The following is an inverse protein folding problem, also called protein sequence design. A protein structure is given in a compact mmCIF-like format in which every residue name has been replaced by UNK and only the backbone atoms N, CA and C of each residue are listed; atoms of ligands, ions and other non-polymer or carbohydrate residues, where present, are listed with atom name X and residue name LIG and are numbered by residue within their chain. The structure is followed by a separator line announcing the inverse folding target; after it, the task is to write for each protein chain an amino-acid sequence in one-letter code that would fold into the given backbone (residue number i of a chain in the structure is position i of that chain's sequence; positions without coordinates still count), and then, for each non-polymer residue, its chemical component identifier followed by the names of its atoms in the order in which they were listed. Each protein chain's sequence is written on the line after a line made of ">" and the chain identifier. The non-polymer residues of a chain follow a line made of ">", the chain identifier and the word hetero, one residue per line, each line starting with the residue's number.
data_IF_760503305750
#
_entry.id   IF_760503305750
#
_cell.length_a   1.000
_cell.length_b   1.000
_cell.length_c   1.000
_cell.angle_alpha   90.00
_cell.angle_beta   90.00
_cell.angle_gamma   90.00
#
_symmetry.space_group_name_H-M   'P 1'
#
loop_
_entity.id
_entity.type
_entity.pdbx_description
1 polymer ?
#
# COMPACT_ATOMS: atom_id res chain seq x y z
N UNK A 1 -0.61 17.04 8.28
CA UNK A 1 -1.95 18.05 7.93
C UNK A 1 -2.98 17.30 8.77
N UNK A 2 -3.70 17.85 9.68
CA UNK A 2 -4.64 17.14 10.43
C UNK A 2 -5.78 18.29 10.23
N UNK A 3 -7.10 18.00 9.57
CA UNK A 3 -8.12 18.04 9.33
C UNK A 3 -9.48 17.47 10.31
N UNK A 4 -9.93 18.24 10.89
CA UNK A 4 -11.26 17.83 11.85
C UNK A 4 -12.24 17.42 11.15
N UNK A 5 -12.94 16.32 11.00
CA UNK A 5 -14.06 15.82 10.65
C UNK A 5 -15.29 15.43 11.63
N UNK A 6 -16.11 16.11 12.03
CA UNK A 6 -17.32 15.99 13.12
C UNK A 6 -16.91 14.99 13.98
N UNK A 7 -16.14 14.61 14.94
CA UNK A 7 -15.45 13.74 15.97
C UNK A 7 -14.34 12.64 15.15
N UNK A 8 -13.69 13.18 14.13
CA UNK A 8 -12.92 12.48 13.67
C UNK A 8 -11.77 12.94 12.91
N UNK A 9 -10.65 12.93 13.37
CA UNK A 9 -9.30 13.49 12.70
C UNK A 9 -8.58 12.93 12.13
N UNK A 10 -8.40 13.39 10.38
CA UNK A 10 -7.82 12.96 9.17
C UNK A 10 -6.27 13.33 9.73
N UNK A 11 -5.35 12.42 9.49
CA UNK A 11 -3.88 13.00 9.41
C UNK A 11 -3.59 12.23 8.21
N UNK A 12 -2.79 13.26 7.62
CA UNK A 12 -2.37 12.78 6.18
C UNK A 12 -0.52 12.54 6.32
N UNK A 13 -0.22 11.97 6.18
CA UNK A 13 1.40 11.85 5.96
C UNK A 13 2.09 11.54 4.66
N UNK A 14 2.87 12.34 4.86
CA UNK A 14 3.32 12.81 3.10
C UNK A 14 4.49 11.59 2.92
N UNK A 15 4.42 10.70 2.13
CA UNK A 15 4.98 9.49 1.83
C UNK A 15 5.89 9.77 0.41
N UNK A 16 6.85 8.41 0.33
CA UNK A 16 7.83 8.62 -1.26
C UNK A 16 7.92 6.90 -0.90
N UNK A 17 7.68 6.97 -2.67
CA UNK A 17 7.79 5.17 -2.51
C UNK A 17 9.51 5.17 -2.77
N UNK A 18 9.72 3.81 -1.34
CA UNK A 18 10.84 3.15 -1.96
C UNK A 18 12.02 3.11 -2.79
N UNK A 19 11.71 3.28 -4.06
CA UNK A 19 11.95 2.76 -5.69
C UNK A 19 12.72 4.29 -5.62
N UNK A 20 11.84 5.61 -5.34
CA UNK A 20 11.99 6.23 -5.44
C UNK A 20 13.10 7.29 -4.67
N UNK A 21 13.57 6.76 -3.56
CA UNK A 21 14.91 6.62 -2.48
C UNK A 21 16.00 6.72 -2.64
N UNK A 22 15.76 5.25 -3.90
CA UNK A 22 16.81 4.38 -4.23
C UNK A 22 17.54 5.27 -5.32
N UNK A 23 16.51 6.00 -6.26
CA UNK A 23 17.22 6.99 -7.06
C UNK A 23 16.34 6.64 -8.47
N UNK A 24 15.62 5.70 -8.07
CA UNK A 24 14.96 4.55 -9.59
C UNK A 24 13.02 5.08 -9.71
N UNK A 25 13.04 6.93 -9.41
CA UNK A 25 11.65 7.11 -9.31
C UNK A 25 11.33 7.17 -11.05
N UNK A 26 12.05 7.56 -11.71
CA UNK A 26 11.56 7.58 -13.14
C UNK A 26 11.82 6.05 -13.63
N UNK A 27 11.92 4.93 -13.24
CA UNK A 27 11.49 3.44 -13.41
C UNK A 27 9.64 3.25 -12.66
N UNK A 28 9.01 4.10 -11.84
CA UNK A 28 8.19 3.93 -10.58
C UNK A 28 6.76 4.10 -11.57
N UNK A 29 6.25 2.82 -12.25
CA UNK A 29 4.71 2.86 -12.37
C UNK A 29 3.67 2.33 -11.18
N UNK A 30 3.28 3.45 -11.33
CA UNK A 30 2.18 3.68 -10.55
C UNK A 30 0.36 3.11 -10.91
N UNK A 31 -0.03 2.75 -9.98
CA UNK A 31 -1.74 1.60 -10.67
C UNK A 31 -2.59 2.27 -11.27
N UNK A 32 -2.49 3.85 -11.16
CA UNK A 32 -3.00 4.94 -12.34
C UNK A 32 -2.56 4.42 -14.02
N UNK A 33 -1.19 4.66 -13.82
CA UNK A 33 -0.40 3.80 -14.98
C UNK A 33 -0.65 2.40 -15.74
N UNK A 34 -0.39 1.40 -14.82
CA UNK A 34 -0.10 0.30 -15.22
C UNK A 34 -1.56 -0.37 -15.35
N UNK A 35 -1.81 -0.90 -16.82
CA UNK A 35 -2.79 -1.95 -17.33
C UNK A 35 -3.18 -2.90 -16.01
N UNK A 36 -4.59 -3.27 -16.19
CA UNK A 36 -4.65 -4.40 -15.33
C UNK A 36 -3.99 -5.65 -16.13
N UNK A 37 -3.06 -5.99 -17.27
CA UNK A 37 -2.66 -6.92 -17.53
C UNK A 37 -1.10 -7.01 -16.75
N UNK A 38 -0.11 -5.64 -16.92
CA UNK A 38 0.61 -5.52 -15.74
C UNK A 38 0.61 -5.93 -14.46
N UNK A 39 -0.76 -5.42 -13.85
CA UNK A 39 -1.00 -5.57 -12.48
C UNK A 39 -0.90 -7.16 -11.93
N UNK A 40 -1.53 -8.45 -12.92
CA UNK A 40 -1.61 -9.06 -12.95
C UNK A 40 0.23 -10.09 -13.18
N UNK A 41 0.64 -9.42 -14.25
CA UNK A 41 1.92 -10.00 -13.97
C UNK A 41 2.81 -9.64 -13.25
N UNK A 42 2.58 -8.69 -12.15
CA UNK A 42 3.33 -8.49 -10.94
C UNK A 42 2.53 -9.20 -9.52
N UNK A 43 1.19 -9.37 -9.70
CA UNK A 43 0.80 -10.62 -9.02
C UNK A 43 1.40 -12.03 -8.87
N UNK A 44 1.55 -12.53 -10.39
CA UNK A 44 2.29 -13.87 -10.97
C UNK A 44 3.80 -13.86 -10.26
N UNK A 45 4.23 -12.96 -10.35
CA UNK A 45 5.25 -12.87 -10.06
C UNK A 45 5.36 -13.07 -8.25
N UNK A 46 4.87 -12.44 -7.23
CA UNK A 46 4.48 -12.46 -6.11
C UNK A 46 3.89 -13.78 -5.64
N UNK A 47 2.96 -14.86 -6.56
CA UNK A 47 2.44 -16.03 -6.80
C UNK A 47 3.84 -17.03 -6.39
N UNK A 48 4.61 -16.75 -7.68
CA UNK A 48 5.62 -17.70 -8.00
C UNK A 48 6.97 -17.46 -6.92
N UNK A 49 7.41 -16.40 -6.53
CA UNK A 49 8.52 -16.16 -6.01
C UNK A 49 8.31 -16.03 -4.28
N UNK A 50 7.08 -15.34 -3.99
CA UNK A 50 6.62 -14.68 -2.32
C UNK A 50 6.04 -16.06 -1.53
N UNK A 51 4.90 -16.63 -2.50
CA UNK A 51 4.21 -17.38 -2.26
C UNK A 51 4.93 -18.90 -2.44
N UNK A 52 4.54 -19.09 -3.51
CA UNK A 52 5.19 -20.25 -3.41
C UNK A 52 6.59 -21.10 -3.30
N UNK A 53 7.48 -19.86 -3.76
CA UNK A 53 9.11 -19.42 -3.68
C UNK A 53 9.63 -20.98 -4.86
N UNK A 54 11.13 -20.40 -5.28
CA UNK A 54 11.63 -20.96 -5.88
C UNK A 54 12.63 -21.69 -5.11
N UNK A 55 13.41 -22.90 -5.63
CA UNK A 55 14.47 -23.49 -5.53
C UNK A 55 15.48 -22.41 -5.79
N UNK A 56 17.11 -22.54 -5.83
CA UNK A 56 18.32 -22.06 -6.04
C UNK A 56 18.74 -21.77 -7.61
N UNK A 57 17.80 -22.64 -8.34
CA UNK A 57 17.98 -23.05 -10.10
C UNK A 57 16.64 -22.01 -10.12
N UNK A 58 15.88 -21.14 -9.53
CA UNK A 58 15.13 -20.29 -9.83
C UNK A 58 13.85 -21.05 -10.77
N UNK A 59 13.77 -22.04 -11.16
CA UNK A 59 12.53 -22.83 -11.56
C UNK A 59 11.87 -23.72 -10.77
N UNK A 60 12.52 -24.70 -9.94
CA UNK A 60 11.99 -25.54 -9.33
C UNK A 60 11.02 -24.77 -8.13
N UNK A 61 10.13 -25.10 -8.26
CA UNK A 61 9.15 -25.16 -7.30
C UNK A 61 8.84 -25.48 -5.81
N UNK A 62 9.00 -24.56 -4.94
CA UNK A 62 9.32 -25.08 -3.32
C UNK A 62 7.69 -25.34 -3.14
N UNK A 63 7.71 -26.55 -2.15
CA UNK A 63 6.81 -26.65 -1.14
C UNK A 63 5.35 -25.38 -1.09
N UNK A 64 4.64 -24.94 -1.38
CA UNK A 64 3.39 -23.91 -0.82
C UNK A 64 3.68 -23.33 0.58
N UNK A 65 4.36 -22.69 1.40
CA UNK A 65 4.42 -22.58 2.75
C UNK A 65 3.43 -20.80 2.79
N UNK A 66 4.16 -20.12 1.61
CA UNK A 66 3.30 -18.35 2.63
C UNK A 66 1.89 -18.47 2.05
N UNK A 67 1.33 -17.72 2.81
CA UNK A 67 -0.26 -16.76 3.13
C UNK A 67 -0.10 -16.31 1.06
N UNK A 68 -1.41 -16.02 0.96
CA UNK A 68 -1.66 -15.05 0.10
C UNK A 68 -1.39 -13.34 0.34
N UNK A 69 -1.30 -13.20 -1.02
CA UNK A 69 -0.99 -11.86 -1.07
C UNK A 69 -2.31 -11.18 -1.51
N UNK A 70 -3.09 -10.27 -0.28
CA UNK A 70 -4.13 -9.33 -1.17
C UNK A 70 -3.62 -8.15 -1.98
N UNK A 71 -4.33 -8.47 -3.01
CA UNK A 71 -4.24 -7.28 -4.07
C UNK A 71 -5.46 -6.62 -4.45
N UNK A 72 -5.52 -4.94 -4.73
CA UNK A 72 -6.42 -4.74 -5.50
C UNK A 72 -6.33 -3.80 -6.85
N UNK A 73 -6.61 -4.60 -7.66
CA UNK A 73 -6.61 -4.55 -9.10
C UNK A 73 -7.41 -3.26 -9.17
N UNK A 74 -6.77 -2.62 -9.67
CA UNK A 74 -7.58 -0.90 -10.22
C UNK A 74 -7.06 -1.25 -11.83
N UNK A 75 -8.28 -0.26 -12.42
CA UNK A 75 -8.56 0.11 -13.81
C UNK A 75 -9.52 1.12 -14.09
N UNK A 76 -8.89 1.82 -15.06
CA UNK A 76 -9.58 3.09 -15.65
C UNK A 76 -10.40 2.91 -16.69
N UNK A 77 -12.04 2.73 -16.45
CA UNK A 77 -13.05 2.61 -17.18
C UNK A 77 -12.49 3.44 -18.87
N UNK A 78 -12.23 4.99 -18.50
CA UNK A 78 -11.90 5.66 -19.53
C UNK A 78 -10.85 5.15 -20.84
N UNK A 79 -9.67 4.43 -20.20
CA UNK A 79 -8.47 4.01 -20.99
C UNK A 79 -8.79 2.14 -21.21
N UNK A 80 -9.67 1.19 -20.55
CA UNK A 80 -9.60 -0.07 -20.50
C UNK A 80 -11.32 -0.26 -20.86
N UNK A 81 -11.58 -1.23 -22.03
CA UNK A 81 -12.68 -1.30 -22.68
C UNK A 81 -13.58 -2.78 -20.96
N UNK A 82 -14.68 -2.59 -21.10
CA UNK A 82 -15.37 -3.56 -20.43
C UNK A 82 -14.83 -5.31 -20.91
N UNK A 83 -15.09 -5.41 -22.19
CA UNK A 83 -14.51 -6.39 -22.94
C UNK A 83 -13.12 -6.49 -22.82
N UNK A 84 -12.17 -5.94 -23.11
CA UNK A 84 -10.70 -6.07 -22.53
C UNK A 84 -10.37 -6.48 -21.01
N UNK A 85 -11.12 -5.57 -20.32
CA UNK A 85 -11.26 -6.05 -19.03
C UNK A 85 -11.29 -7.48 -18.32
N UNK A 86 -12.68 -7.69 -19.01
CA UNK A 86 -13.38 -9.21 -18.70
C UNK A 86 -12.19 -10.31 -18.95
N UNK A 87 -11.62 -10.15 -20.12
CA UNK A 87 -10.56 -11.08 -20.90
C UNK A 87 -9.54 -11.05 -20.15
N UNK A 88 -8.75 -10.42 -19.65
CA UNK A 88 -7.96 -9.94 -18.53
C UNK A 88 -7.94 -10.54 -17.47
N UNK A 89 -9.23 -10.56 -16.66
CA UNK A 89 -9.53 -11.36 -15.81
C UNK A 89 -9.92 -12.81 -15.97
N UNK A 90 -10.32 -13.19 -16.44
CA UNK A 90 -10.57 -14.41 -17.26
C UNK A 90 -9.17 -14.99 -17.36
N UNK A 91 -8.31 -14.37 -18.17
CA UNK A 91 -7.16 -14.81 -17.89
C UNK A 91 -6.02 -14.92 -16.98
N UNK A 92 -6.08 -13.94 -16.16
CA UNK A 92 -5.01 -13.54 -14.66
C UNK A 92 -5.83 -13.83 -13.52
N UNK A 93 -7.22 -14.14 -13.41
CA UNK A 93 -7.45 -14.85 -11.95
C UNK A 93 -7.28 -15.97 -12.01
N UNK A 94 -7.51 -17.17 -13.06
CA UNK A 94 -6.77 -18.36 -12.19
C UNK A 94 -5.25 -18.47 -12.17
N UNK A 95 -4.43 -17.68 -11.82
CA UNK A 95 -3.00 -17.66 -11.27
C UNK A 95 -3.00 -17.08 -10.27
N UNK A 96 -4.15 -16.50 -9.64
CA UNK A 96 -3.87 -15.69 -8.48
C UNK A 96 -5.08 -16.61 -7.26
N UNK A 97 -4.62 -15.83 -5.95
CA UNK A 97 -5.43 -16.83 -5.08
C UNK A 97 -6.05 -15.44 -4.95
N UNK A 98 -6.05 -14.01 -4.93
CA UNK A 98 -7.00 -13.13 -3.88
C UNK A 98 -6.59 -11.88 -4.89
N UNK A 99 -7.34 -11.49 -5.30
CA UNK A 99 -7.52 -10.28 -6.39
C UNK A 99 -9.09 -9.49 -6.31
N UNK A 100 -9.10 -8.44 -5.35
CA UNK A 100 -10.24 -7.57 -5.63
C UNK A 100 -10.15 -6.60 -6.28
N UNK A 101 -11.25 -5.98 -7.20
CA UNK A 101 -11.21 -4.90 -8.29
C UNK A 101 -12.18 -3.86 -7.86
N UNK A 102 -11.56 -2.68 -8.44
CA UNK A 102 -11.63 -1.43 -8.12
C UNK A 102 -11.53 -0.27 -9.43
N UNK A 103 -12.62 -0.09 -9.86
CA UNK A 103 -13.13 1.07 -11.06
C UNK A 103 -11.98 2.20 -10.33
N UNK A 104 -11.08 2.86 -10.72
CA UNK A 104 -10.68 4.41 -10.76
C UNK A 104 -11.72 5.17 -11.38
N UNK A 105 -12.50 5.67 -11.01
CA UNK A 105 -13.30 6.98 -11.25
C UNK A 105 -12.86 8.31 -10.50
N UNK A 106 -13.38 9.12 -11.09
CA UNK A 106 -13.17 10.79 -10.77
C UNK A 106 -13.29 10.44 -9.44
N UNK A 107 -12.83 10.92 -7.82
CA UNK A 107 -12.97 10.64 -6.88
C UNK A 107 -13.07 12.31 -6.30
N UNK A 108 -12.84 13.10 -7.14
CA UNK A 108 -12.79 15.00 -6.93
C UNK A 108 -14.07 15.08 -5.85
N UNK A 109 -15.09 14.44 -6.07
CA UNK A 109 -16.19 14.18 -5.23
C UNK A 109 -16.15 13.97 -3.43
N UNK A 110 -14.65 13.39 -3.38
CA UNK A 110 -14.18 13.15 -2.06
C UNK A 110 -13.80 14.10 -1.16
N UNK A 111 -14.01 14.84 -0.08
CA UNK A 111 -13.08 15.28 0.62
C UNK A 111 -12.23 14.64 1.13
N UNK A 112 -12.34 13.64 0.95
CA UNK A 112 -10.80 13.17 2.29
C UNK A 112 -10.80 11.58 1.23
N UNK A 113 -9.13 11.52 0.25
CA UNK A 113 -8.58 10.23 -0.35
C UNK A 113 -8.00 9.56 0.41
N UNK A 114 -7.54 8.21 0.46
CA UNK A 114 -7.03 7.46 1.19
C UNK A 114 -5.91 7.76 0.69
N UNK A 115 -5.24 8.37 -0.84
CA UNK A 115 -4.04 8.48 -1.00
C UNK A 115 -4.61 9.59 -2.21
N UNK A 116 -3.44 10.78 -1.67
CA UNK A 116 -3.65 12.41 -2.73
C UNK A 116 -1.91 11.93 -3.37
N UNK A 117 -2.08 12.37 -4.63
CA UNK A 117 -0.58 12.33 -5.47
C UNK A 117 -0.20 14.02 -5.12
N UNK A 118 0.92 13.90 -5.16
CA UNK A 118 1.53 15.77 -4.98
C UNK A 118 2.76 15.93 -5.87
N UNK A 119 2.88 17.12 -6.05
CA UNK A 119 4.47 17.55 -6.39
C UNK A 119 5.55 16.52 -5.70
N UNK A 120 6.89 16.62 -6.46
CA UNK A 120 8.08 16.41 -5.51
C UNK A 120 8.06 17.62 -4.41
N UNK A 121 7.73 19.39 -4.98
CA UNK A 121 8.22 20.73 -4.50
C UNK A 121 7.42 21.02 -2.78
N UNK A 122 5.85 20.28 -3.29
CA UNK A 122 4.79 20.01 -2.16
C UNK A 122 5.34 18.89 -1.33
N UNK A 123 5.77 18.29 -1.47
CA UNK A 123 6.14 16.62 -0.89
C UNK A 123 7.59 17.36 0.32
N UNK A 124 8.80 17.99 -0.38
CA UNK A 124 10.22 18.38 0.18
C UNK A 124 9.73 19.71 1.31
N UNK A 125 8.42 20.18 0.56
CA UNK A 125 7.89 21.69 1.46
C UNK A 125 7.34 21.26 2.80
N UNK A 126 6.11 20.14 2.68
CA UNK A 126 5.54 19.60 4.00
C UNK A 126 6.66 18.77 5.09
N UNK A 127 7.47 18.29 4.37
CA UNK A 127 8.30 17.30 5.15
C UNK A 127 9.38 18.56 6.24
N UNK A 128 10.08 19.51 5.52
CA UNK A 128 10.45 20.77 6.08
C UNK A 128 9.38 20.99 6.99
N UNK A 129 8.16 21.43 7.27
CA UNK A 129 7.47 22.14 7.55
C UNK A 129 7.03 20.88 9.37
N UNK A 130 7.47 19.95 8.93
CA UNK A 130 7.30 18.57 9.80
C UNK A 130 8.34 18.93 10.50
N UNK A 131 9.61 18.63 9.83
CA UNK A 131 11.23 18.82 10.75
C UNK A 131 11.23 19.92 11.96
N UNK A 132 10.65 21.08 11.11
CA UNK A 132 10.62 22.09 11.91
C UNK A 132 9.96 22.23 13.12
N UNK A 133 9.07 21.77 12.89
CA UNK A 133 7.77 22.18 13.96
C UNK A 133 8.24 20.56 14.70
N UNK A 134 8.48 19.92 14.55
CA UNK A 134 9.29 18.42 15.84
C UNK A 134 10.38 18.85 16.58
N UNK A 135 11.32 19.87 15.92
CA UNK A 135 12.02 20.33 16.53
C UNK A 135 11.76 21.63 17.78
N UNK A 136 10.58 21.79 17.62
CA UNK A 136 9.69 23.02 18.63
C UNK A 136 8.93 22.07 19.41
N UNK A 137 8.83 20.79 19.43
CA UNK A 137 8.14 19.73 20.40
C UNK A 137 9.31 19.27 21.22
N UNK A 138 9.51 20.06 22.23
CA UNK A 138 10.09 19.36 23.83
C UNK A 138 9.06 18.12 23.85
N UNK A 139 9.16 16.95 23.87
CA UNK A 139 8.68 15.26 23.92
C UNK A 139 8.68 15.79 25.46
N UNK A 140 8.50 16.19 26.20
CA UNK A 140 7.79 15.64 27.76
C UNK A 140 7.83 14.15 27.80
N UNK A 141 8.93 13.82 27.79
CA UNK A 141 8.75 12.25 28.10
C UNK A 141 8.15 12.04 29.33
N UNK A 142 6.88 12.31 29.34
CA UNK A 142 5.93 11.31 30.43
C UNK A 142 6.05 10.18 30.24
N UNK A 143 6.75 9.59 31.28
CA UNK A 143 6.91 8.30 31.38
C UNK A 143 5.65 7.44 31.31
N UNK A 144 4.81 6.98 30.65
CA UNK A 144 4.08 6.27 30.09
C UNK A 144 4.19 4.93 30.46
N UNK A 145 3.51 4.80 31.89
CA UNK A 145 4.20 3.76 32.83
C UNK A 145 2.79 2.96 32.14
N UNK A 146 3.04 1.77 30.83
CA UNK A 146 2.56 1.04 30.91
C UNK A 146 2.08 0.30 31.84
N UNK A 147 0.80 0.99 32.81
CA UNK A 147 0.08 -0.17 33.71
C UNK A 147 -0.26 -1.36 33.33
N UNK A 148 0.37 -2.56 33.51
CA UNK A 148 -0.15 -3.91 32.32
C UNK A 148 -1.64 -3.79 32.40
N UNK A 149 -2.40 -3.84 31.33
CA UNK A 149 -3.67 -3.79 31.13
C UNK A 149 -3.12 -5.61 30.81
N UNK A 150 -3.92 -5.68 31.92
CA UNK A 150 -4.28 -7.30 31.74
C UNK A 150 -5.32 -8.07 30.93
N UNK A 151 -5.16 -8.22 30.10
CA UNK A 151 -5.90 -8.64 28.96
C UNK A 151 -6.62 -9.92 29.85
N UNK A 152 -7.57 -9.94 30.40
CA UNK A 152 -8.91 -10.90 30.93
C UNK A 152 -9.61 -12.03 30.31
N UNK A 153 -8.83 -11.60 28.96
CA UNK A 153 -9.45 -13.22 28.14
C UNK A 153 -8.18 -13.99 27.47
N UNK A 154 -7.05 -13.87 28.50
CA UNK A 154 -6.02 -15.05 28.02
C UNK A 154 -5.07 -14.97 26.81
N UNK A 155 -5.70 -13.93 26.35
CA UNK A 155 -4.70 -13.38 24.87
C UNK A 155 -3.84 -13.34 24.82
N UNK A 156 -2.79 -13.35 24.26
CA UNK A 156 -1.12 -13.26 24.44
C UNK A 156 -0.39 -11.99 24.36
N UNK A 157 0.54 -11.69 25.97
CA UNK A 157 0.81 -10.22 25.26
C UNK A 157 1.71 -10.58 23.97
N UNK A 158 1.84 -9.60 23.19
CA UNK A 158 3.19 -9.65 22.37
C UNK A 158 4.14 -9.08 23.09
N UNK A 159 5.31 -9.72 22.83
CA UNK A 159 6.50 -9.61 24.27
C UNK A 159 7.60 -9.01 22.58
N UNK A 160 7.67 -7.79 22.54
CA UNK A 160 8.56 -7.29 21.50
C UNK A 160 9.72 -6.83 22.10
N UNK A 161 10.80 -8.29 22.06
CA UNK A 161 12.30 -8.37 22.11
C UNK A 161 13.12 -7.22 21.28
#
# INVERSE_FOLDING_TARGET
>A
ILKSYSGTTVVGFPTQPEICKQGLGDKLVTAAEATPEEQYQYLRLLEKYWIRGVAADGTTPLLESGNQVSYTLKYNPAKVSFEEFVETLLEGQSSVRCCSVMPQTDTSAYEYQPEEMMTTSRYQQIVREIEKSSQNLVVQKEDVAFEHIDCGSGACPIDFR
#
